data_IF_341170211678
#
_entry.id   IF_341170211678
#
_cell.length_a   1.000
_cell.length_b   1.000
_cell.length_c   1.000
_cell.angle_alpha   90.00
_cell.angle_beta   90.00
_cell.angle_gamma   90.00
#
_symmetry.space_group_name_H-M   'P 1'
#
loop_
_entity.id
_entity.type
_entity.pdbx_description
1 polymer ?
#
# COMPACT_ATOMS: atom_id res chain seq x y z
N UNK A 1 13.95 13.75 6.41
CA UNK A 1 12.69 13.03 5.85
C UNK A 1 11.76 12.82 7.54
N UNK A 2 10.32 13.27 6.72
CA UNK A 2 8.99 12.79 7.87
C UNK A 2 8.93 11.74 8.14
N UNK A 3 8.53 11.33 9.63
CA UNK A 3 7.87 9.79 9.93
C UNK A 3 7.03 10.12 9.75
N UNK A 4 6.52 8.70 8.91
CA UNK A 4 5.41 8.13 8.44
C UNK A 4 4.91 7.18 9.60
N UNK A 5 3.66 7.66 9.72
CA UNK A 5 3.11 6.51 10.67
C UNK A 5 3.55 5.44 10.25
N UNK A 6 2.55 4.41 11.12
CA UNK A 6 3.07 2.82 10.99
C UNK A 6 1.84 2.40 9.99
N UNK A 7 0.67 3.08 9.91
CA UNK A 7 -0.20 2.74 8.70
C UNK A 7 0.84 3.62 7.38
N UNK A 8 0.96 4.82 7.11
CA UNK A 8 1.52 5.24 5.97
C UNK A 8 3.15 4.74 5.36
N UNK A 9 3.50 3.60 6.78
CA UNK A 9 4.62 2.94 6.05
C UNK A 9 3.82 1.36 5.47
N UNK A 10 3.12 0.83 6.54
CA UNK A 10 2.35 -0.43 5.61
C UNK A 10 2.42 0.21 4.12
N UNK A 11 1.47 1.25 4.35
CA UNK A 11 1.31 1.75 2.58
C UNK A 11 2.56 1.47 1.47
N UNK A 12 3.61 2.39 1.80
CA UNK A 12 4.81 2.41 1.35
C UNK A 12 5.81 1.03 1.26
N UNK A 13 5.32 0.49 2.10
CA UNK A 13 6.32 -0.99 1.94
C UNK A 13 5.12 -2.02 0.86
N UNK A 14 3.88 -1.92 0.89
CA UNK A 14 2.89 -2.63 -0.33
C UNK A 14 3.70 -1.85 -1.43
N UNK A 15 3.46 -0.48 -1.97
CA UNK A 15 4.19 -0.16 -2.86
C UNK A 15 4.89 -0.26 -3.55
N UNK A 16 6.09 -0.41 -2.76
CA UNK A 16 7.50 -1.20 -3.12
C UNK A 16 7.79 -2.66 -3.51
N UNK A 17 6.63 -3.65 -2.74
CA UNK A 17 6.88 -5.08 -2.81
C UNK A 17 6.25 -5.20 -4.26
N UNK A 18 5.13 -4.34 -4.54
CA UNK A 18 3.87 -4.60 -5.70
C UNK A 18 5.19 -4.13 -6.92
N UNK A 19 5.67 -2.81 -6.84
CA UNK A 19 6.59 -2.51 -8.04
C UNK A 19 7.65 -3.54 -8.51
N UNK A 20 7.91 -4.23 -7.17
CA UNK A 20 9.53 -5.04 -7.41
C UNK A 20 8.65 -6.38 -7.89
N UNK A 21 8.03 -6.96 -7.34
CA UNK A 21 7.17 -8.18 -8.08
C UNK A 21 6.86 -8.07 -8.90
N UNK A 22 6.09 -7.52 -9.61
CA UNK A 22 5.04 -6.74 -11.09
C UNK A 22 5.72 -6.10 -12.05
N UNK A 23 6.48 -5.22 -11.63
CA UNK A 23 7.15 -3.69 -12.08
C UNK A 23 5.90 -2.58 -12.30
N UNK A 24 4.95 -2.70 -11.74
CA UNK A 24 4.19 -1.75 -11.71
C UNK A 24 3.42 -1.38 -10.26
N UNK A 25 3.29 0.04 -9.69
CA UNK A 25 2.10 0.07 -8.65
C UNK A 25 1.14 -0.60 -8.29
N UNK A 26 0.64 -0.73 -7.47
CA UNK A 26 -0.82 -1.82 -7.08
C UNK A 26 -1.73 -0.37 -7.21
N UNK A 27 -2.59 -1.05 -7.53
CA UNK A 27 -3.80 0.19 -7.31
C UNK A 27 -4.25 0.22 -5.94
N UNK A 28 -5.17 1.41 -5.44
CA UNK A 28 -5.72 1.66 -4.31
C UNK A 28 -6.32 0.15 -3.84
N UNK A 29 -7.38 -0.28 -5.12
CA UNK A 29 -7.95 -1.55 -4.71
C UNK A 29 -7.15 -2.79 -3.69
N UNK A 30 -6.25 -2.83 -4.52
CA UNK A 30 -5.45 -3.85 -4.22
C UNK A 30 -4.25 -3.66 -2.13
N UNK A 31 -4.28 -2.13 -2.32
CA UNK A 31 -3.58 -1.62 -1.10
C UNK A 31 -4.59 -1.95 -0.12
N UNK A 32 -6.38 -2.07 -0.31
CA UNK A 32 -6.70 -1.84 0.44
C UNK A 32 -7.84 -3.78 0.93
N UNK A 33 -7.32 -4.35 -0.44
CA UNK A 33 -7.54 -5.40 0.42
C UNK A 33 -6.48 -6.23 0.46
N UNK A 34 -4.92 -5.89 0.64
CA UNK A 34 -4.25 -6.43 1.19
C UNK A 34 -3.97 -6.15 2.69
N UNK A 35 -4.44 -4.22 2.80
CA UNK A 35 -4.36 -4.08 4.24
C UNK A 35 -5.63 -4.42 4.94
N UNK A 36 -6.84 -5.35 4.09
CA UNK A 36 -8.30 -5.34 5.12
C UNK A 36 -9.09 -4.13 5.32
N UNK A 37 -8.79 -3.33 4.59
CA UNK A 37 -9.95 -2.43 4.78
C UNK A 37 -11.18 -2.09 4.29
N UNK A 38 -12.39 -2.47 4.90
CA UNK A 38 -13.53 -2.95 3.92
C UNK A 38 -13.79 -1.34 3.25
N UNK A 39 -13.44 -0.59 2.37
CA UNK A 39 -13.56 0.00 1.13
C UNK A 39 -12.22 0.30 0.61
N UNK A 40 -12.00 0.35 -0.56
CA UNK A 40 -11.06 1.26 -0.98
C UNK A 40 -10.77 2.79 -1.11
N UNK A 41 -11.43 3.07 -0.82
CA UNK A 41 -12.24 4.50 -0.36
C UNK A 41 -12.14 5.23 1.10
N UNK A 42 -11.76 4.10 1.93
CA UNK A 42 -11.78 4.31 3.49
C UNK A 42 -10.47 4.98 4.02
#
# INVERSE_FOLDING_TARGET
>A
MEKLTQRQQQVLDIVRQHIDDTGYPPTRADIARELGFKSANA
#
